data_IF_036666965127
#
_entry.id   IF_036666965127
#
_cell.length_a   1.000
_cell.length_b   1.000
_cell.length_c   1.000
_cell.angle_alpha   90.00
_cell.angle_beta   90.00
_cell.angle_gamma   90.00
#
_symmetry.space_group_name_H-M   'P 1'
#
loop_
_entity.id
_entity.type
_entity.pdbx_description
1 polymer ?
#
# COMPACT_ATOMS: atom_id res chain seq x y z
N UNK A 1 2.95 15.48 11.94
CA UNK A 1 1.61 14.40 11.11
C UNK A 1 1.55 14.96 9.59
N UNK A 2 1.60 14.35 7.94
CA UNK A 2 1.59 14.83 6.93
C UNK A 2 1.33 13.21 6.23
N UNK A 3 0.27 13.67 5.94
CA UNK A 3 -0.18 12.90 4.56
C UNK A 3 0.03 12.87 3.10
N UNK A 4 0.42 12.22 2.69
CA UNK A 4 0.76 12.49 1.07
C UNK A 4 0.34 11.83 0.24
N UNK A 5 -0.77 12.29 -0.87
CA UNK A 5 -0.89 11.09 -1.99
C UNK A 5 0.23 11.15 -3.19
N UNK A 6 0.18 9.89 -3.32
CA UNK A 6 0.73 9.06 -4.19
C UNK A 6 0.69 8.76 -5.96
N UNK A 7 -0.78 8.30 -5.73
CA UNK A 7 -1.93 8.66 -7.29
C UNK A 7 -3.06 8.50 -6.28
N UNK A 8 -3.79 9.68 -7.19
CA UNK A 8 -5.07 9.92 -7.22
C UNK A 8 -6.09 9.38 -8.59
N UNK A 9 -5.44 8.47 -9.15
CA UNK A 9 -6.30 8.00 -10.66
C UNK A 9 -7.33 6.90 -10.54
N UNK A 10 -7.82 6.12 -11.05
CA UNK A 10 -8.61 4.96 -11.46
C UNK A 10 -7.51 3.91 -11.37
N UNK A 11 -8.78 2.98 -11.21
CA UNK A 11 -7.42 1.83 -11.42
C UNK A 11 -6.91 1.16 -12.91
N UNK A 12 -7.51 2.30 -13.65
CA UNK A 12 -6.70 2.03 -15.31
C UNK A 12 -5.64 3.47 -15.21
N UNK A 13 -5.32 4.25 -14.34
CA UNK A 13 -4.75 5.43 -14.33
C UNK A 13 -5.23 6.63 -14.89
N UNK A 14 -4.59 7.89 -15.20
CA UNK A 14 -4.91 8.60 -16.40
C UNK A 14 -3.47 8.77 -16.85
N UNK A 15 -3.33 9.21 -18.37
CA UNK A 15 -4.52 8.75 -19.29
C UNK A 15 -4.73 7.02 -19.28
N UNK A 16 -5.77 7.21 -19.59
CA UNK A 16 -6.39 5.80 -19.68
C UNK A 16 -6.00 4.98 -21.14
N UNK A 17 -5.21 3.57 -21.74
CA UNK A 17 -4.44 2.74 -22.34
C UNK A 17 -5.60 3.57 -23.81
N UNK A 18 -4.64 3.72 -24.68
CA UNK A 18 -5.69 3.97 -26.35
C UNK A 18 -6.55 5.40 -25.82
N UNK A 19 -6.79 5.97 -24.87
CA UNK A 19 -8.02 7.05 -24.86
C UNK A 19 -7.64 8.45 -25.52
N UNK A 20 -8.04 9.18 -25.79
CA UNK A 20 -7.85 10.21 -26.57
C UNK A 20 -9.14 11.60 -26.17
N UNK A 21 -9.86 10.80 -25.09
CA UNK A 21 -10.64 12.27 -24.63
C UNK A 21 -10.00 12.96 -24.14
N UNK A 22 -10.31 14.11 -23.81
CA UNK A 22 -10.06 15.62 -23.38
C UNK A 22 -8.94 15.66 -22.02
N UNK A 23 -9.91 14.74 -20.92
CA UNK A 23 -8.36 14.86 -20.02
C UNK A 23 -7.26 13.69 -20.59
N UNK A 24 -7.41 12.94 -20.75
CA UNK A 24 -6.30 12.44 -21.22
C UNK A 24 -5.22 12.96 -22.60
N UNK A 25 -6.01 13.74 -22.92
CA UNK A 25 -4.98 14.24 -23.74
C UNK A 25 -4.64 15.94 -23.53
N UNK A 26 -5.19 16.12 -22.07
CA UNK A 26 -4.46 17.44 -21.46
C UNK A 26 -3.17 17.37 -20.86
N UNK A 27 -2.81 18.86 -21.38
CA UNK A 27 -1.38 19.03 -20.71
C UNK A 27 -1.18 19.47 -19.65
N UNK A 28 -2.34 19.56 -18.87
CA UNK A 28 -2.08 19.82 -17.11
C UNK A 28 -1.48 18.40 -16.45
N UNK A 29 -0.40 18.72 -16.10
CA UNK A 29 0.15 17.54 -15.21
C UNK A 29 -0.46 17.01 -14.35
N UNK A 30 -1.57 17.83 -13.46
CA UNK A 30 -2.20 17.06 -12.79
C UNK A 30 -3.14 15.77 -13.20
N UNK A 31 -3.72 15.95 -14.60
CA UNK A 31 -4.74 15.17 -15.07
C UNK A 31 -3.28 13.82 -15.60
N UNK A 32 -2.06 13.80 -15.00
CA UNK A 32 -1.48 12.70 -15.03
C UNK A 32 -1.38 11.99 -13.48
N UNK A 33 -1.93 11.01 -13.46
CA UNK A 33 -2.47 10.20 -12.45
C UNK A 33 -2.15 9.04 -12.42
N UNK A 34 -1.21 8.46 -11.44
CA UNK A 34 -0.85 7.01 -11.34
C UNK A 34 -1.90 6.34 -9.89
N UNK A 35 -2.39 5.27 -9.84
CA UNK A 35 -3.42 4.58 -9.23
C UNK A 35 -3.39 4.45 -7.91
N UNK A 36 -4.40 5.14 -7.24
CA UNK A 36 -4.18 5.10 -5.87
C UNK A 36 -3.87 4.69 -4.83
N UNK A 37 -2.79 5.38 -4.20
CA UNK A 37 -2.20 5.35 -2.97
C UNK A 37 -1.85 6.49 -2.26
N UNK A 38 -1.30 6.07 -1.04
CA UNK A 38 -1.16 7.52 0.03
C UNK A 38 0.49 7.09 1.05
N UNK A 39 1.33 8.07 1.87
CA UNK A 39 1.60 7.73 2.91
C UNK A 39 1.52 8.72 4.04
N UNK A 40 0.88 7.85 4.73
CA UNK A 40 1.05 8.83 6.35
C UNK A 40 2.55 8.91 6.82
N UNK A 41 3.14 9.91 7.19
CA UNK A 41 4.33 10.55 7.30
C UNK A 41 4.01 10.78 9.45
N UNK A 42 5.00 10.81 10.54
CA UNK A 42 4.79 11.08 11.42
C UNK A 42 6.13 10.79 12.25
N UNK A 43 6.41 11.22 13.56
CA UNK A 43 7.30 11.00 14.47
C UNK A 43 6.11 10.29 15.58
N UNK A 44 6.45 9.18 16.07
CA UNK A 44 6.04 8.64 17.08
C UNK A 44 6.45 8.70 18.24
N UNK A 45 5.76 8.13 19.04
CA UNK A 45 5.97 9.24 20.95
C UNK A 45 7.52 8.59 20.96
N UNK A 46 8.24 7.48 20.86
CA UNK A 46 9.55 7.16 21.09
C UNK A 46 10.70 8.16 20.27
N UNK A 47 9.73 8.85 19.66
CA UNK A 47 10.82 10.33 18.80
C UNK A 47 11.37 9.19 17.33
N UNK A 48 11.16 8.41 16.92
CA UNK A 48 10.99 7.94 15.61
C UNK A 48 10.61 8.27 14.28
N UNK A 49 11.01 8.50 13.66
CA UNK A 49 10.14 8.88 12.04
C UNK A 49 9.14 7.81 11.84
N UNK A 50 8.14 7.51 11.39
CA UNK A 50 7.54 6.62 10.56
C UNK A 50 6.69 6.98 9.49
N UNK A 51 6.87 6.08 8.54
CA UNK A 51 5.85 5.87 7.06
C UNK A 51 4.80 4.75 7.39
N UNK A 52 3.92 5.39 7.17
CA UNK A 52 2.95 4.07 6.76
C UNK A 52 2.17 4.27 5.25
N UNK A 53 2.62 2.97 4.36
CA UNK A 53 2.15 3.30 3.23
C UNK A 53 0.54 2.76 3.00
N UNK A 54 -0.14 3.11 2.53
CA UNK A 54 -2.37 3.22 2.06
C UNK A 54 -2.02 2.37 0.87
N UNK A 55 -2.39 1.06 1.03
CA UNK A 55 -2.49 0.12 -0.47
C UNK A 55 -0.88 0.32 -1.34
N UNK A 56 -0.46 -0.57 -1.56
CA UNK A 56 0.50 -0.64 -2.67
C UNK A 56 0.55 -0.92 -4.01
N UNK A 57 0.12 -0.13 -4.76
CA UNK A 57 0.01 -0.13 -6.22
C UNK A 57 0.96 -0.36 -7.12
N UNK A 58 0.62 -0.73 -8.48
CA UNK A 58 1.59 -1.17 -9.04
C UNK A 58 2.42 -0.25 -9.52
N UNK A 59 2.07 1.17 -9.44
CA UNK A 59 2.91 2.22 -9.33
C UNK A 59 3.91 2.85 -8.52
N UNK A 60 4.09 2.13 -7.60
CA UNK A 60 4.58 1.80 -6.07
C UNK A 60 6.37 2.43 -6.54
N UNK A 61 7.04 1.86 -7.30
CA UNK A 61 8.39 2.17 -7.61
C UNK A 61 8.43 3.22 -8.14
N UNK A 62 8.10 3.97 -9.19
CA UNK A 62 7.46 5.15 -10.00
C UNK A 62 6.99 6.10 -8.66
N UNK A 63 6.11 5.71 -7.79
CA UNK A 63 5.62 6.88 -7.13
C UNK A 63 6.85 7.43 -6.37
N UNK A 64 7.48 5.87 -5.26
CA UNK A 64 8.38 6.36 -4.45
C UNK A 64 9.56 6.74 -5.07
N UNK A 65 10.20 6.59 -6.08
CA UNK A 65 10.95 7.09 -6.64
C UNK A 65 10.86 9.15 -6.87
N UNK A 66 9.66 9.29 -7.30
CA UNK A 66 9.38 10.93 -7.61
C UNK A 66 9.43 11.47 -6.34
N UNK A 67 8.64 10.47 -5.30
CA UNK A 67 8.34 11.29 -4.01
C UNK A 67 9.44 11.12 -3.05
N UNK A 68 10.86 10.20 -3.35
CA UNK A 68 12.01 10.02 -2.67
C UNK A 68 11.66 9.14 -1.31
N UNK A 69 10.70 8.39 -1.41
CA UNK A 69 10.54 7.09 -0.05
C UNK A 69 11.61 6.41 -0.01
N UNK A 70 11.76 6.20 0.91
CA UNK A 70 13.17 5.37 1.42
C UNK A 70 12.73 4.47 2.28
N UNK A 71 11.63 4.94 2.99
CA UNK A 71 11.14 3.91 4.48
C UNK A 71 10.03 3.33 4.57
N UNK A 72 9.12 2.46 4.59
CA UNK A 72 7.64 2.32 5.19
C UNK A 72 7.62 0.66 6.10
N UNK A 73 7.43 1.61 7.11
CA UNK A 73 7.05 0.45 8.49
C UNK A 73 5.50 0.00 8.91
N UNK A 74 4.64 0.00 7.88
CA UNK A 74 3.84 -0.68 7.69
C UNK A 74 3.19 -0.18 6.69
N UNK A 75 2.16 -1.48 6.14
CA UNK A 75 1.25 -1.15 4.88
C UNK A 75 -0.26 -1.12 5.36
N UNK A 76 -1.38 -0.64 4.99
CA UNK A 76 -2.73 -1.37 5.25
C UNK A 76 -3.06 -1.22 3.62
N UNK A 77 -3.69 -1.93 3.65
CA UNK A 77 -4.40 -2.50 2.23
C UNK A 77 -5.83 -2.32 2.29
N UNK A 78 -6.51 -1.63 1.89
CA UNK A 78 -8.00 -1.07 1.42
C UNK A 78 -9.03 -2.43 1.24
N UNK A 79 -8.36 -2.98 0.18
CA UNK A 79 -9.17 -4.31 -0.87
C UNK A 79 -7.88 -4.93 -1.70
N UNK A 80 -8.43 -6.36 -2.30
CA UNK A 80 -7.41 -6.97 -3.03
C UNK A 80 -7.58 -6.70 -4.37
N UNK A 81 -7.90 -5.59 -4.75
CA UNK A 81 -8.05 -5.81 -6.24
C UNK A 81 -6.54 -5.20 -6.96
N UNK A 82 -6.14 -5.09 -7.94
CA UNK A 82 -4.59 -5.37 -8.40
C UNK A 82 -4.34 -3.82 -8.04
N UNK A 83 -5.31 -2.90 -8.89
CA UNK A 83 -4.51 -1.45 -8.46
C UNK A 83 -3.94 -1.18 -7.02
N UNK A 84 -4.34 -1.88 -6.04
CA UNK A 84 -4.11 -1.37 -4.82
C UNK A 84 -2.97 -2.56 -4.20
N UNK A 85 -2.78 -3.34 -4.70
CA UNK A 85 -2.12 -4.71 -3.80
C UNK A 85 -0.73 -5.15 -5.27
N UNK A 86 -1.16 -4.50 -6.14
CA UNK A 86 0.25 -5.59 -7.20
C UNK A 86 1.62 -4.69 -6.99
N UNK A 87 1.92 -3.76 -6.52
CA UNK A 87 3.09 -3.12 -6.06
C UNK A 87 3.57 -4.06 -4.69
N UNK A 88 2.94 -4.55 -4.24
CA UNK A 88 3.83 -5.16 -3.00
C UNK A 88 5.15 -6.04 -3.14
N UNK A 89 5.17 -6.76 -4.42
CA UNK A 89 6.62 -7.02 -4.77
C UNK A 89 7.76 -6.28 -4.62
N UNK A 90 7.57 -4.78 -4.73
CA UNK A 90 8.76 -3.66 -4.63
C UNK A 90 8.76 -3.19 -3.12
N UNK A 91 8.15 -3.64 -2.59
CA UNK A 91 8.26 -3.49 -0.69
C UNK A 91 9.78 -4.24 -0.30
N UNK A 92 10.46 -5.68 -1.11
CA UNK A 92 11.72 -5.79 -0.95
C UNK A 92 12.35 -4.81 -0.81
N UNK A 93 12.27 -3.91 -1.82
CA UNK A 93 13.57 -2.52 -1.45
C UNK A 93 13.65 -1.40 0.04
N UNK A 94 11.95 -1.74 0.41
CA UNK A 94 11.83 -0.79 1.49
C UNK A 94 12.66 -2.16 3.02
N UNK A 95 12.32 -3.38 2.95
CA UNK A 95 12.86 -4.30 3.83
C UNK A 95 14.29 -4.23 3.83
N UNK A 96 14.64 -3.74 2.31
CA UNK A 96 16.63 -3.97 2.36
C UNK A 96 16.77 -3.14 3.13
N UNK A 97 16.61 -1.60 2.55
CA UNK A 97 17.12 -0.23 3.11
C UNK A 97 16.80 -0.25 4.65
N UNK A 98 15.83 -0.97 4.95
CA UNK A 98 15.58 -0.76 6.84
C UNK A 98 15.96 -2.03 7.58
N UNK A 99 16.34 -3.19 7.22
CA UNK A 99 16.75 -4.18 7.31
C UNK A 99 15.34 -5.34 8.30
N UNK A 100 14.63 -4.53 8.04
CA UNK A 100 13.54 -5.33 8.38
C UNK A 100 12.33 -5.35 7.69
N UNK A 101 11.59 -6.83 8.39
CA UNK A 101 10.07 -7.24 7.80
C UNK A 101 9.29 -6.10 7.81
N UNK A 102 8.36 -5.99 6.95
CA UNK A 102 7.13 -4.86 7.10
C UNK A 102 5.68 -5.38 7.37
N UNK A 103 5.35 -4.90 8.61
CA UNK A 103 3.70 -5.29 8.70
C UNK A 103 2.51 -4.71 7.97
N UNK A 104 1.56 -5.89 7.36
CA UNK A 104 0.81 -5.54 6.18
C UNK A 104 -0.53 -5.88 6.84
N UNK A 105 -1.37 -5.18 7.29
CA UNK A 105 -2.82 -4.87 7.69
C UNK A 105 -3.96 -5.17 6.87
N UNK A 106 -4.53 -5.94 7.08
CA UNK A 106 -5.80 -6.12 6.39
C UNK A 106 -6.93 -7.02 6.58
N UNK A 107 -8.10 -7.13 6.42
CA UNK A 107 -9.40 -7.77 6.57
C UNK A 107 -8.80 -9.77 6.32
N UNK A 108 -9.38 -10.58 6.44
CA UNK A 108 -8.94 -11.96 6.35
C UNK A 108 -9.33 -12.24 4.99
N UNK A 109 -10.60 -11.93 4.23
CA UNK A 109 -10.71 -12.16 2.56
C UNK A 109 -9.54 -11.34 1.89
N UNK A 110 -9.11 -10.12 2.46
CA UNK A 110 -7.74 -9.24 1.74
C UNK A 110 -6.64 -10.24 2.03
N UNK A 111 -6.53 -11.04 2.94
CA UNK A 111 -5.33 -11.83 3.45
C UNK A 111 -5.38 -13.21 2.74
N UNK A 112 -6.29 -13.41 2.77
CA UNK A 112 -6.48 -14.94 1.38
C UNK A 112 -6.38 -14.71 0.12
N UNK A 113 -7.06 -13.64 -0.18
CA UNK A 113 -6.35 -13.35 -1.67
C UNK A 113 -5.44 -12.62 -2.09
N UNK A 114 -4.34 -12.01 -1.23
CA UNK A 114 -3.04 -11.98 -1.04
C UNK A 114 -2.24 -12.87 -0.89
N UNK A 115 -2.30 -14.23 -0.04
CA UNK A 115 -1.77 -15.26 -0.15
C UNK A 115 -1.81 -15.97 -1.14
N UNK A 116 -3.33 -15.72 -2.17
CA UNK A 116 -3.10 -16.46 -3.60
C UNK A 116 -2.44 -16.23 -4.77
N UNK A 117 -2.13 -14.62 -4.66
CA UNK A 117 -1.46 -13.55 -5.99
C UNK A 117 -0.41 -13.91 -5.23
N UNK A 118 0.15 -13.98 -3.90
CA UNK A 118 1.83 -13.96 -3.56
C UNK A 118 2.27 -14.61 -2.22
N UNK A 119 2.08 -16.22 -2.67
CA UNK A 119 2.25 -17.32 -1.79
C UNK A 119 4.11 -16.79 -1.28
N UNK A 120 4.80 -16.08 -2.08
CA UNK A 120 6.32 -16.16 -2.21
C UNK A 120 6.33 -15.24 -1.30
N UNK A 121 5.62 -14.50 -1.09
CA UNK A 121 5.73 -13.44 -0.15
C UNK A 121 5.01 -13.74 1.64
N UNK A 122 4.13 -14.34 1.39
CA UNK A 122 3.23 -14.48 2.73
C UNK A 122 3.32 -15.60 3.37
N UNK A 123 3.74 -16.97 2.87
CA UNK A 123 4.24 -17.84 3.44
C UNK A 123 5.30 -18.90 3.49
N UNK A 124 6.17 -17.96 3.52
CA UNK A 124 7.63 -18.18 3.80
C UNK A 124 7.79 -18.71 5.37
N UNK A 125 7.42 -18.54 5.90
CA UNK A 125 7.10 -19.62 7.55
C UNK A 125 8.29 -18.44 8.16
N UNK A 126 9.26 -18.90 8.89
CA UNK A 126 10.16 -18.81 9.80
C UNK A 126 11.48 -18.24 9.48
N UNK A 127 11.81 -18.77 8.05
CA UNK A 127 12.82 -18.85 7.17
C UNK A 127 13.39 -17.35 6.56
N UNK A 128 14.30 -16.67 6.94
CA UNK A 128 15.25 -15.85 6.35
C UNK A 128 15.51 -15.68 4.99
N UNK A 129 14.41 -14.53 4.46
CA UNK A 129 14.98 -14.60 2.49
C UNK A 129 16.08 -14.84 2.41
N UNK A 130 16.18 -15.99 1.66
CA UNK A 130 17.68 -16.56 1.05
C UNK A 130 17.98 -15.60 -0.07
N UNK A 131 17.01 -14.50 -0.33
CA UNK A 131 17.05 -13.78 -1.77
C UNK A 131 16.41 -12.32 -2.19
N UNK A 132 16.52 -11.42 -2.64
CA UNK A 132 16.11 -10.05 -3.00
C UNK A 132 14.41 -9.97 -2.98
N UNK A 133 13.93 -10.84 -2.24
CA UNK A 133 12.13 -10.85 -1.97
C UNK A 133 11.59 -10.12 -0.81
N UNK A 134 10.46 -9.52 -1.40
CA UNK A 134 9.42 -8.82 -0.18
C UNK A 134 9.73 -10.02 1.42
N UNK A 135 9.25 -9.21 2.82
CA UNK A 135 9.32 -9.73 3.30
C UNK A 135 8.23 -9.36 4.32
N UNK A 136 7.03 -9.62 4.28
CA UNK A 136 6.08 -9.06 4.86
C UNK A 136 5.55 -10.28 6.09
N UNK A 137 4.80 -9.55 7.10
CA UNK A 137 3.98 -9.57 9.01
C UNK A 137 2.78 -9.45 8.43
N UNK A 138 1.78 -10.84 7.93
CA UNK A 138 0.78 -10.38 7.87
C UNK A 138 -0.08 -10.38 9.53
N UNK A 139 -0.69 -9.04 9.49
CA UNK A 139 -1.65 -8.78 10.57
C UNK A 139 -3.12 -8.59 10.50
N UNK A 140 -3.87 -9.39 10.70
CA UNK A 140 -5.46 -9.18 10.51
C UNK A 140 -6.06 -8.05 11.37
N UNK A 141 -6.87 -6.88 10.54
CA UNK A 141 -7.68 -6.00 11.34
C UNK A 141 -9.18 -6.87 11.23
N UNK A 142 -10.09 -5.81 12.18
CA UNK A 142 -11.22 -6.31 12.33
C UNK A 142 -11.98 -4.74 11.98
N UNK A 143 -13.01 -4.78 11.07
CA UNK A 143 -14.03 -3.40 11.06
C UNK A 143 -14.39 -2.87 12.56
N UNK A 144 -14.26 -1.42 12.64
CA UNK A 144 -14.57 -1.03 13.95
C UNK A 144 -13.60 -1.71 14.62
N UNK A 145 -12.50 -2.39 14.91
CA UNK A 145 -11.74 -2.62 15.96
C UNK A 145 -10.59 -1.44 15.67
N UNK A 146 -10.41 -0.65 16.63
CA UNK A 146 -8.71 -0.13 16.62
C UNK A 146 -8.42 -0.93 17.20
N UNK A 147 -6.71 -0.42 16.82
CA UNK A 147 -5.54 -0.42 17.09
C UNK A 147 -4.64 0.13 16.82
N UNK A 148 -3.22 0.24 17.89
CA UNK A 148 -2.32 0.82 17.70
C UNK A 148 -1.40 0.28 16.68
N UNK A 149 -0.63 1.37 16.13
CA UNK A 149 0.01 1.12 15.35
C UNK A 149 1.15 2.48 14.99
N UNK A 150 2.24 2.26 16.12
CA UNK A 150 3.04 3.05 16.78
C UNK A 150 3.04 4.44 17.30
N UNK A 151 1.87 4.16 17.98
CA UNK A 151 0.96 5.49 18.74
C UNK A 151 0.11 5.79 18.17
N UNK A 152 -0.42 5.23 17.03
CA UNK A 152 -1.42 6.19 15.80
C UNK A 152 -2.62 5.12 16.12
N UNK A 153 -3.63 6.04 16.59
CA UNK A 153 -4.54 4.85 16.70
C UNK A 153 -5.13 5.14 15.15
N UNK A 154 -5.07 3.61 14.35
CA UNK A 154 -6.04 3.25 13.52
C UNK A 154 -7.43 2.42 13.92
N UNK A 155 -8.16 2.94 12.83
CA UNK A 155 -9.72 2.54 13.21
C UNK A 155 -10.17 2.03 11.78
N UNK A 156 -10.31 0.95 11.69
CA UNK A 156 -10.87 0.42 10.09
C UNK A 156 -11.93 0.68 10.01
N UNK A 157 -13.39 1.07 9.02
CA UNK A 157 -13.89 1.94 8.81
C UNK A 157 -14.36 0.70 7.47
N UNK A 158 -16.04 0.35 7.37
CA UNK A 158 -16.10 -0.70 6.89
C UNK A 158 -17.04 -0.31 5.94
N UNK A 159 -16.61 -0.21 4.27
CA UNK A 159 -17.53 0.24 3.24
C UNK A 159 -17.71 -1.01 2.09
N UNK A 160 -18.71 -0.14 1.12
CA UNK A 160 -19.14 -0.71 0.15
C UNK A 160 -18.54 -0.50 -1.05
N UNK A 161 -17.52 -1.59 -1.50
CA UNK A 161 -16.95 -1.15 -3.29
C UNK A 161 -18.33 -1.74 -4.09
N UNK A 162 -19.41 -1.42 -4.34
CA UNK A 162 -20.38 -2.09 -4.98
C UNK A 162 -20.71 -3.18 -4.41
N UNK A 163 -20.82 -4.66 -4.47
CA UNK A 163 -21.47 -5.40 -3.83
C UNK A 163 -20.54 -5.78 -2.38
N UNK A 164 -19.10 -5.47 -2.60
CA UNK A 164 -17.69 -5.92 -1.76
C UNK A 164 -17.65 -5.44 -0.32
N UNK A 165 -17.83 -6.21 0.82
CA UNK A 165 -17.49 -5.62 1.66
C UNK A 165 -15.72 -4.85 1.36
N UNK A 166 -15.10 -3.92 1.80
CA UNK A 166 -13.74 -3.49 1.75
C UNK A 166 -13.71 -2.45 2.98
N UNK A 167 -12.11 -2.26 3.37
CA UNK A 167 -12.32 -0.99 4.41
C UNK A 167 -11.49 -0.09 3.86
N UNK A 168 -11.88 0.99 4.50
CA UNK A 168 -10.82 2.45 4.82
C UNK A 168 -10.81 3.19 5.55
#
# INVERSE_FOLDING_TARGET
>A
MRLRFLGTGTSSGVPAIGCACAVCTSTDPRDNRTRTSATLEFTDPTGHERVILIDASPDLRQQALRERIERVDAILITHEHADHVFGLDEVRRFNVLMDASIEVFADARTHEALRRVFPYILDRGQDPPESFVADLIPRLVEPLAPFDLFGLRVTPIPLLHGRHPVLG
#
